data_IF_665383794710
#
_entry.id   IF_665383794710
#
_cell.length_a   1.000
_cell.length_b   1.000
_cell.length_c   1.000
_cell.angle_alpha   90.00
_cell.angle_beta   90.00
_cell.angle_gamma   90.00
#
_symmetry.space_group_name_H-M   'P 1'
#
loop_
_entity.id
_entity.type
_entity.pdbx_description
1 polymer ?
#
# COMPACT_ATOMS: atom_id res chain seq x y z
N UNK A 1 25.94 -4.63 -5.13
CA UNK A 1 24.64 -5.71 -4.58
C UNK A 1 24.62 -5.20 -3.01
N UNK A 2 23.50 -4.00 -2.95
CA UNK A 2 22.80 -4.36 -1.55
C UNK A 2 21.35 -5.18 -1.26
N UNK A 3 22.11 -6.42 -1.19
CA UNK A 3 20.53 -7.12 -0.79
C UNK A 3 19.65 -6.53 0.04
N UNK A 4 18.42 -7.11 -0.73
CA UNK A 4 17.18 -6.86 -0.31
C UNK A 4 17.24 -7.38 1.65
N UNK A 5 17.75 -6.41 2.34
CA UNK A 5 17.38 -6.91 3.57
C UNK A 5 15.85 -7.04 3.83
N UNK A 6 15.36 -8.03 4.14
CA UNK A 6 14.12 -7.99 4.94
C UNK A 6 14.03 -7.06 6.37
N UNK A 7 12.69 -6.29 6.67
CA UNK A 7 12.80 -6.42 7.84
C UNK A 7 12.87 -7.61 8.94
N UNK A 8 13.49 -6.46 10.12
CA UNK A 8 13.98 -8.10 11.07
C UNK A 8 12.25 -8.36 11.84
N UNK A 9 12.13 -10.00 12.58
CA UNK A 9 11.11 -10.19 13.22
C UNK A 9 10.41 -9.44 14.02
N UNK A 10 11.04 -8.62 14.98
CA UNK A 10 10.81 -7.42 16.13
C UNK A 10 10.14 -6.80 15.41
N UNK A 11 10.97 -5.89 14.44
CA UNK A 11 10.36 -4.60 13.93
C UNK A 11 8.82 -5.11 13.54
N UNK A 12 8.93 -5.89 12.41
CA UNK A 12 7.62 -6.46 11.54
C UNK A 12 6.45 -6.42 12.76
N UNK A 13 7.10 -7.25 13.87
CA UNK A 13 5.58 -7.39 15.04
C UNK A 13 5.29 -6.28 14.98
N UNK A 14 6.01 -5.31 15.92
CA UNK A 14 5.81 -4.20 16.59
C UNK A 14 5.05 -3.06 15.43
N UNK A 15 5.43 -3.25 14.10
CA UNK A 15 4.60 -2.61 13.22
C UNK A 15 3.31 -3.36 13.08
N UNK A 16 3.21 -4.12 13.23
CA UNK A 16 1.77 -5.06 12.64
C UNK A 16 1.08 -4.73 13.83
N UNK A 17 1.55 -4.78 15.42
CA UNK A 17 0.83 -4.65 16.74
C UNK A 17 0.13 -3.39 17.06
N UNK A 18 1.09 -2.44 16.40
CA UNK A 18 0.65 -0.39 16.04
C UNK A 18 -1.12 -0.85 15.23
N UNK A 19 -0.70 -1.57 14.18
CA UNK A 19 -1.88 -1.44 12.82
C UNK A 19 -2.94 -2.05 13.84
N UNK A 20 -2.81 -3.43 14.71
CA UNK A 20 -3.91 -4.07 15.56
C UNK A 20 -4.53 -3.42 16.75
N UNK A 21 -3.76 -2.56 17.16
CA UNK A 21 -4.05 -1.66 18.30
C UNK A 21 -4.71 -0.60 18.07
N UNK A 22 -4.41 0.20 17.05
CA UNK A 22 -4.92 1.27 16.46
C UNK A 22 -6.56 1.23 16.06
N UNK A 23 -7.25 2.22 17.39
CA UNK A 23 -8.83 2.34 17.13
C UNK A 23 -9.42 2.48 15.51
N UNK A 24 -8.52 3.43 14.75
CA UNK A 24 -8.54 3.73 13.46
C UNK A 24 -9.31 2.41 13.02
N UNK A 25 -10.25 2.87 11.61
CA UNK A 25 -11.08 1.84 10.96
C UNK A 25 -9.90 2.24 9.68
N UNK A 26 -9.99 3.55 9.15
CA UNK A 26 -9.12 3.60 7.71
C UNK A 26 -8.11 4.23 8.08
N UNK A 27 -7.01 3.21 7.83
CA UNK A 27 -5.74 4.10 7.73
C UNK A 27 -4.92 4.39 7.10
N UNK A 28 -4.12 5.83 7.58
CA UNK A 28 -3.04 6.21 6.10
C UNK A 28 -1.87 5.88 6.76
N UNK A 29 -0.88 5.26 5.59
CA UNK A 29 0.20 5.69 5.65
C UNK A 29 1.36 5.88 4.66
N UNK A 30 1.48 7.27 5.30
CA UNK A 30 2.16 8.40 4.38
C UNK A 30 3.65 8.48 4.23
N UNK A 31 4.24 7.72 4.54
CA UNK A 31 5.83 7.58 4.87
C UNK A 31 6.62 6.84 3.89
N UNK A 32 7.72 7.72 3.07
CA UNK A 32 8.44 7.27 1.77
C UNK A 32 8.85 5.81 2.08
N UNK A 33 8.57 4.77 2.52
CA UNK A 33 8.99 3.18 2.13
C UNK A 33 8.09 2.42 1.80
N UNK A 34 7.14 2.62 0.57
CA UNK A 34 6.57 1.92 0.05
C UNK A 34 7.18 0.53 0.07
N UNK A 35 7.78 -0.34 0.01
CA UNK A 35 7.88 -1.93 0.09
C UNK A 35 7.77 -2.18 1.90
N UNK A 36 7.88 -1.29 2.43
CA UNK A 36 8.40 -1.37 4.16
C UNK A 36 6.84 -1.81 4.44
N UNK A 37 6.10 -0.58 4.50
CA UNK A 37 4.65 -0.12 4.43
C UNK A 37 3.92 -1.17 3.91
N UNK A 38 4.11 -1.82 2.79
CA UNK A 38 3.32 -2.69 2.20
C UNK A 38 3.15 -4.07 3.07
N UNK A 39 4.92 -4.35 3.50
CA UNK A 39 4.81 -5.56 4.04
C UNK A 39 4.09 -5.44 5.35
N UNK A 40 4.45 -4.10 6.10
CA UNK A 40 3.34 -4.16 7.52
C UNK A 40 2.09 -4.14 7.00
N UNK A 41 1.57 -3.34 6.20
CA UNK A 41 -0.09 -3.93 5.98
C UNK A 41 -0.54 -5.17 5.55
N UNK A 42 0.20 -5.59 4.63
CA UNK A 42 0.19 -6.90 4.51
C UNK A 42 -0.10 -8.45 5.38
N UNK A 43 0.98 -8.08 6.14
CA UNK A 43 1.11 -8.97 7.38
C UNK A 43 -0.30 -8.70 8.21
N UNK A 44 -0.39 -7.32 8.54
CA UNK A 44 -1.72 -7.07 9.49
C UNK A 44 -2.78 -7.82 8.99
N UNK A 45 -2.68 -7.36 7.43
CA UNK A 45 -4.59 -8.04 7.02
C UNK A 45 -4.36 -9.45 6.73
N UNK A 46 -3.65 -10.22 6.55
CA UNK A 46 -2.99 -11.40 6.78
C UNK A 46 -3.95 -12.08 8.00
N UNK A 47 -3.02 -11.41 9.41
CA UNK A 47 -3.38 -11.72 10.81
C UNK A 47 -4.66 -11.55 10.80
N UNK A 48 -5.40 -10.79 10.61
CA UNK A 48 -6.75 -9.93 10.54
C UNK A 48 -7.58 -11.25 10.02
N UNK A 49 -7.08 -11.86 9.14
CA UNK A 49 -7.94 -12.79 8.01
C UNK A 49 -7.92 -14.26 8.53
N UNK A 50 -7.34 -14.34 9.63
CA UNK A 50 -7.49 -15.61 10.77
C UNK A 50 -8.42 -15.78 11.67
N UNK A 51 -8.89 -13.76 12.10
CA UNK A 51 -9.47 -14.23 13.23
C UNK A 51 -11.20 -13.35 12.60
N UNK A 52 -11.34 -12.61 11.17
CA UNK A 52 -12.51 -12.57 10.49
C UNK A 52 -12.70 -12.58 9.08
N UNK A 53 -12.54 -14.05 9.13
CA UNK A 53 -12.99 -14.64 7.55
C UNK A 53 -13.93 -13.92 6.82
N UNK A 54 -13.49 -13.68 5.40
CA UNK A 54 -14.24 -13.18 4.61
C UNK A 54 -13.09 -12.61 3.60
N UNK A 55 -13.79 -11.33 2.80
CA UNK A 55 -13.49 -11.44 1.60
C UNK A 55 -12.14 -10.19 1.69
N UNK A 56 -10.88 -10.04 1.12
CA UNK A 56 -10.42 -8.93 1.68
C UNK A 56 -9.56 -8.50 0.36
N UNK A 57 -9.69 -7.43 -0.48
CA UNK A 57 -9.27 -6.77 -1.02
C UNK A 57 -8.08 -5.96 -1.28
N UNK A 58 -7.15 -6.29 -2.45
CA UNK A 58 -5.82 -5.48 -2.25
C UNK A 58 -6.20 -5.01 -3.82
N UNK A 59 -6.00 -3.42 -3.76
CA UNK A 59 -6.34 -2.40 -4.95
C UNK A 59 -5.09 -1.93 -4.93
N UNK A 60 -3.77 -2.00 -6.26
CA UNK A 60 -3.27 -1.49 -6.57
C UNK A 60 -3.24 -0.57 -7.30
N UNK A 61 -2.55 0.60 -8.00
CA UNK A 61 -2.21 1.39 -8.87
C UNK A 61 -2.33 1.02 -10.56
N UNK A 62 -1.45 -0.48 -10.58
CA UNK A 62 -1.51 -1.15 -11.88
C UNK A 62 -0.88 -2.49 -11.40
N UNK A 63 -0.37 -3.06 -12.33
CA UNK A 63 0.21 -4.35 -12.78
C UNK A 63 1.35 -4.59 -12.46
N UNK A 64 2.28 -3.61 -12.84
CA UNK A 64 3.61 -3.09 -12.83
C UNK A 64 4.15 -2.93 -11.48
N UNK A 65 3.17 -1.76 -10.79
CA UNK A 65 3.67 -1.74 -9.06
C UNK A 65 3.15 -3.11 -8.41
N UNK A 66 2.15 -3.64 -8.95
CA UNK A 66 1.73 -5.06 -7.90
C UNK A 66 3.13 -6.13 -8.36
N UNK A 67 3.66 -6.55 -9.69
CA UNK A 67 5.35 -7.36 -9.94
C UNK A 67 6.36 -6.51 -8.72
N UNK A 68 6.53 -4.97 -8.75
CA UNK A 68 7.13 -4.33 -8.04
C UNK A 68 6.87 -4.92 -6.43
N UNK A 69 5.58 -5.04 -6.00
CA UNK A 69 5.36 -4.98 -4.55
C UNK A 69 5.82 -6.69 -4.25
N UNK A 70 5.59 -7.64 -5.27
CA UNK A 70 5.33 -8.98 -4.80
C UNK A 70 6.91 -9.50 -5.12
N UNK A 71 7.94 -8.65 -5.59
CA UNK A 71 9.45 -8.99 -5.79
C UNK A 71 10.11 -7.79 -4.83
N UNK A 72 9.51 -7.42 -4.18
CA UNK A 72 10.72 -5.81 -3.43
C UNK A 72 9.78 -6.37 -2.17
N UNK A 73 8.81 -6.51 -1.67
CA UNK A 73 8.21 -6.51 -0.41
C UNK A 73 8.96 -7.19 0.53
N UNK A 74 9.82 -6.52 1.68
CA UNK A 74 10.17 -6.85 2.92
C UNK A 74 10.35 -8.50 3.59
N UNK A 75 9.21 -8.95 3.39
CA UNK A 75 9.43 -10.00 4.22
C UNK A 75 8.72 -11.05 3.18
N UNK A 76 9.65 -12.39 3.38
CA UNK A 76 9.26 -13.63 2.59
C UNK A 76 7.70 -14.30 2.60
N UNK A 77 6.81 -14.00 3.29
CA UNK A 77 5.47 -14.53 3.49
C UNK A 77 4.94 -13.20 2.43
N UNK A 78 4.38 -12.09 2.46
CA UNK A 78 4.05 -11.03 1.42
C UNK A 78 4.74 -11.49 -0.15
N UNK A 79 6.13 -11.74 -0.35
CA UNK A 79 6.67 -11.95 -1.34
C UNK A 79 5.83 -13.07 -1.74
N UNK A 80 5.64 -14.31 -1.25
CA UNK A 80 5.44 -15.37 -1.68
C UNK A 80 3.92 -15.55 -1.81
N UNK A 81 2.97 -14.96 -0.94
CA UNK A 81 2.06 -14.86 -1.62
C UNK A 81 1.34 -14.01 -2.47
N UNK A 82 1.94 -12.90 -2.53
CA UNK A 82 1.91 -12.06 -4.08
C UNK A 82 2.13 -12.64 -5.47
N UNK A 83 3.45 -13.61 -4.99
CA UNK A 83 3.52 -13.76 -7.06
C UNK A 83 2.27 -15.13 -7.08
N UNK A 84 1.67 -15.59 -6.04
CA UNK A 84 0.33 -16.82 -6.41
C UNK A 84 -0.74 -15.91 -6.53
N UNK A 85 -1.07 -14.99 -5.71
CA UNK A 85 -2.13 -14.11 -6.24
C UNK A 85 -2.23 -13.43 -7.23
N UNK A 86 -0.77 -12.82 -8.25
CA UNK A 86 -0.88 -12.14 -9.37
C UNK A 86 -1.62 -12.63 -10.39
N UNK A 87 -1.58 -13.77 -10.90
CA UNK A 87 -2.29 -13.88 -12.32
C UNK A 87 -3.91 -14.64 -12.26
N UNK A 88 -3.93 -15.07 -10.91
CA UNK A 88 -5.27 -15.77 -10.46
C UNK A 88 -6.05 -14.66 -10.37
N UNK A 89 -5.31 -13.38 -9.73
CA UNK A 89 -6.45 -12.36 -8.75
C UNK A 89 -7.20 -12.69 -7.60
N UNK A 90 -7.30 -13.83 -7.65
CA UNK A 90 -8.24 -14.51 -6.25
C UNK A 90 -7.34 -15.68 -5.40
N UNK A 91 -7.01 -15.71 -4.36
CA UNK A 91 -6.42 -16.56 -3.35
C UNK A 91 -7.20 -17.19 -2.29
N UNK A 92 -7.30 -17.76 -2.09
CA UNK A 92 -7.99 -18.62 -0.75
C UNK A 92 -6.99 -18.80 0.24
N UNK A 93 -7.21 -18.45 1.23
CA UNK A 93 -6.42 -18.53 2.83
C UNK A 93 -7.25 -19.07 3.69
N UNK A 94 -6.92 -20.24 4.01
CA UNK A 94 -7.87 -20.66 5.14
C UNK A 94 -9.58 -20.02 5.02
N UNK A 95 -10.41 -19.48 6.17
CA UNK A 95 -11.63 -19.29 5.61
C UNK A 95 -11.87 -17.96 4.83
N UNK A 96 -10.59 -17.34 4.43
CA UNK A 96 -10.53 -16.15 3.64
C UNK A 96 -10.35 -15.93 2.50
N UNK A 97 -10.72 -14.78 1.61
CA UNK A 97 -10.46 -15.05 -0.10
C UNK A 97 -10.08 -13.72 -0.04
N UNK A 98 -8.50 -13.50 -0.40
CA UNK A 98 -7.85 -12.39 -1.17
C UNK A 98 -8.22 -12.14 -2.58
N UNK A 99 -8.06 -10.68 -2.88
CA UNK A 99 -8.56 -10.64 -4.45
C UNK A 99 -7.84 -9.49 -4.66
N UNK A 100 -6.85 -9.03 -5.75
CA UNK A 100 -6.39 -8.56 -6.42
C UNK A 100 -7.08 -7.56 -8.01
N UNK A 101 -7.04 -6.21 -7.13
CA UNK A 101 -7.82 -5.18 -8.11
C UNK A 101 -6.62 -3.86 -8.70
N UNK A 102 -7.09 -3.35 -9.58
CA UNK A 102 -6.30 -2.17 -10.29
C UNK A 102 -7.05 -1.27 -9.69
N UNK A 103 -6.60 0.03 -10.15
CA UNK A 103 -7.47 1.26 -10.18
C UNK A 103 -8.28 1.34 -11.16
N UNK A 104 -8.25 1.10 -12.17
CA UNK A 104 -8.85 0.82 -13.47
C UNK A 104 -10.27 0.29 -13.44
N UNK A 105 -11.66 0.65 -13.31
CA UNK A 105 -12.92 0.05 -12.93
C UNK A 105 -13.08 -0.94 -13.60
N UNK A 106 -12.02 -1.41 -15.18
CA UNK A 106 -12.31 -2.69 -15.49
C UNK A 106 -12.05 -3.86 -15.00
N UNK A 107 -10.93 -3.53 -13.88
CA UNK A 107 -10.29 -4.97 -13.37
C UNK A 107 -11.14 -5.26 -12.50
N UNK A 108 -12.09 -4.60 -11.93
CA UNK A 108 -13.07 -4.64 -10.45
C UNK A 108 -13.90 -6.10 -10.63
N UNK A 109 -14.09 -6.77 -11.81
CA UNK A 109 -15.00 -7.88 -12.11
C UNK A 109 -14.75 -8.61 -11.35
N UNK A 110 -14.18 -9.21 -10.33
CA UNK A 110 -14.14 -10.29 -9.27
C UNK A 110 -14.79 -9.18 -8.17
N UNK A 111 -14.61 -8.10 -7.59
CA UNK A 111 -14.61 -7.60 -6.90
C UNK A 111 -16.10 -6.70 -6.49
N UNK A 112 -16.75 -6.22 -7.92
CA UNK A 112 -17.56 -5.48 -7.96
C UNK A 112 -19.10 -6.59 -7.43
N UNK A 113 -19.02 -7.69 -7.83
CA UNK A 113 -20.27 -8.44 -7.50
C UNK A 113 -20.05 -9.41 -5.85
N UNK A 114 -19.07 -9.09 -5.20
CA UNK A 114 -18.96 -10.05 -3.90
C UNK A 114 -20.15 -8.73 -2.88
N UNK A 115 -20.59 -9.86 -1.92
CA UNK A 115 -21.07 -9.16 -1.00
C UNK A 115 -20.95 -8.57 0.19
N UNK A 116 -21.58 -7.16 -0.08
CA UNK A 116 -20.49 -5.94 0.67
C UNK A 116 -20.16 -6.31 2.21
N UNK A 117 -20.90 -6.91 2.89
CA UNK A 117 -21.30 -7.55 4.08
C UNK A 117 -20.40 -8.66 4.63
N UNK A 118 -19.61 -9.25 3.06
CA UNK A 118 -18.76 -10.31 3.09
C UNK A 118 -17.55 -9.55 3.05
N UNK A 119 -17.06 -8.30 2.80
CA UNK A 119 -16.05 -7.98 2.42
C UNK A 119 -15.38 -7.55 4.06
N UNK A 120 -14.30 -7.84 4.21
CA UNK A 120 -13.78 -7.79 5.57
C UNK A 120 -12.66 -6.51 5.65
N UNK A 121 -11.40 -6.47 4.80
CA UNK A 121 -10.47 -5.32 4.79
C UNK A 121 -10.26 -5.26 3.30
N UNK A 122 -9.11 -4.04 3.53
CA UNK A 122 -8.88 -3.40 2.41
C UNK A 122 -7.12 -2.97 2.70
N UNK A 123 -6.65 -3.23 1.55
CA UNK A 123 -5.05 -2.52 1.17
C UNK A 123 -5.20 -1.90 -0.35
N UNK A 124 -5.01 -0.66 -0.01
CA UNK A 124 -4.68 0.28 -0.84
C UNK A 124 -3.64 1.08 -1.36
N UNK A 125 -2.93 0.70 -2.61
CA UNK A 125 -1.20 1.04 -2.48
C UNK A 125 -1.47 2.23 -3.81
N UNK A 126 -0.99 3.09 -3.78
CA UNK A 126 -0.61 4.15 -4.81
C UNK A 126 0.75 4.43 -5.14
N UNK A 127 1.53 4.39 -5.56
CA UNK A 127 2.89 4.68 -5.88
C UNK A 127 2.95 6.24 -6.34
N UNK A 128 3.16 6.86 -5.62
CA UNK A 128 3.64 8.38 -5.09
C UNK A 128 4.89 8.87 -5.69
N UNK A 129 5.80 7.94 -5.84
CA UNK A 129 7.33 8.49 -6.73
C UNK A 129 7.29 9.26 -7.45
N UNK A 130 7.43 10.68 -6.85
CA UNK A 130 8.30 11.70 -7.93
C UNK A 130 9.92 11.33 -7.35
N UNK A 131 10.25 10.39 -7.93
CA UNK A 131 11.79 10.16 -7.74
C UNK A 131 12.46 10.63 -9.49
N UNK A 132 13.10 12.15 -9.01
CA UNK A 132 13.76 12.43 -10.11
C UNK A 132 15.05 11.69 -10.58
N UNK A 133 15.41 10.54 -10.24
CA UNK A 133 16.60 9.51 -10.61
C UNK A 133 15.77 8.36 -10.62
N UNK A 134 14.55 7.89 -11.12
CA UNK A 134 13.57 6.59 -11.52
C UNK A 134 13.14 7.24 -13.20
N UNK A 135 13.64 6.58 -14.15
CA UNK A 135 13.05 6.94 -15.66
C UNK A 135 11.97 6.90 -15.67
N UNK A 136 11.60 7.89 -16.35
CA UNK A 136 10.32 8.39 -16.56
C UNK A 136 9.51 7.12 -17.50
N UNK A 137 10.42 6.62 -18.22
CA UNK A 137 10.24 5.49 -18.88
C UNK A 137 9.87 4.16 -18.74
N UNK A 138 10.33 4.23 -17.00
CA UNK A 138 9.49 3.28 -16.78
C UNK A 138 7.79 3.73 -15.85
N UNK A 139 7.81 4.94 -16.32
CA UNK A 139 6.10 5.12 -15.75
C UNK A 139 5.16 5.74 -16.64
N UNK A 140 4.75 4.87 -17.25
CA UNK A 140 3.77 5.06 -18.28
C UNK A 140 2.23 5.22 -17.04
N UNK A 141 2.09 6.10 -17.31
CA UNK A 141 1.12 7.03 -16.65
C UNK A 141 -0.08 6.41 -16.51
N UNK A 142 -0.97 5.55 -15.91
CA UNK A 142 -1.77 4.81 -16.14
C UNK A 142 -2.96 6.24 -16.41
N UNK A 143 -3.39 6.04 -17.63
CA UNK A 143 -4.89 7.56 -18.10
C UNK A 143 -5.74 7.48 -16.45
N UNK A 144 -5.41 8.30 -15.90
CA UNK A 144 -6.75 8.17 -14.90
C UNK A 144 -7.80 7.63 -15.55
N UNK A 145 -8.96 7.30 -15.05
CA UNK A 145 -10.10 6.21 -16.19
C UNK A 145 -11.00 7.68 -15.46
N UNK A 146 -10.67 8.48 -16.20
CA UNK A 146 -11.75 9.81 -16.59
C UNK A 146 -12.99 9.70 -16.86
N UNK A 147 -13.70 8.71 -17.20
CA UNK A 147 -15.02 8.52 -16.86
C UNK A 147 -15.46 7.69 -15.28
N UNK A 148 -14.29 7.30 -14.77
CA UNK A 148 -14.69 6.57 -13.16
C UNK A 148 -14.24 8.35 -12.90
N UNK A 149 -13.24 8.83 -13.05
CA UNK A 149 -13.07 10.43 -11.99
C UNK A 149 -14.28 11.09 -11.85
N UNK A 150 -15.00 11.09 -13.37
CA UNK A 150 -16.13 11.85 -13.54
C UNK A 150 -17.42 11.33 -12.79
N UNK A 151 -17.85 10.42 -12.84
CA UNK A 151 -18.63 9.51 -11.81
C UNK A 151 -18.92 9.56 -10.10
N UNK A 152 -17.04 9.34 -9.97
CA UNK A 152 -17.08 8.63 -9.06
C UNK A 152 -16.33 9.34 -7.74
N UNK A 153 -15.15 10.34 -8.63
CA UNK A 153 -14.56 11.65 -7.80
C UNK A 153 -12.97 10.97 -7.64
N UNK A 154 -11.97 11.85 -7.58
CA UNK A 154 -10.70 12.02 -8.03
C UNK A 154 -10.34 10.37 -7.25
N UNK A 155 -10.56 9.91 -6.14
CA UNK A 155 -10.09 8.89 -5.25
C UNK A 155 -10.98 7.77 -5.07
N UNK A 156 -11.95 7.47 -6.02
CA UNK A 156 -12.40 6.87 -6.26
C UNK A 156 -12.52 5.28 -5.69
N UNK A 157 -10.92 4.68 -6.30
CA UNK A 157 -10.19 3.64 -5.85
C UNK A 157 -10.39 3.55 -4.26
N UNK A 158 -10.31 4.50 -3.59
CA UNK A 158 -10.24 4.41 -2.24
C UNK A 158 -11.37 4.42 -1.30
N UNK A 159 -12.35 5.67 -2.08
CA UNK A 159 -13.50 5.73 -0.99
C UNK A 159 -14.76 4.82 -1.33
N UNK A 160 -14.83 3.92 -2.23
CA UNK A 160 -15.34 2.70 -2.60
C UNK A 160 -15.10 1.60 -1.56
N UNK A 161 -14.11 1.41 -1.41
CA UNK A 161 -14.02 0.42 -0.20
C UNK A 161 -13.60 1.25 0.90
N UNK A 162 -13.78 2.09 1.51
CA UNK A 162 -13.90 3.08 2.60
C UNK A 162 -15.47 2.69 3.16
N UNK A 163 -16.62 2.79 1.86
CA UNK A 163 -17.77 2.49 2.48
C UNK A 163 -18.20 1.34 2.75
N UNK A 164 -17.37 0.23 2.23
CA UNK A 164 -17.97 -0.96 2.25
C UNK A 164 -16.60 -2.26 2.87
N UNK A 165 -15.89 -1.83 3.64
CA UNK A 165 -14.98 -2.17 4.18
C UNK A 165 -15.04 -1.83 5.55
N UNK A 166 -15.02 -2.32 6.15
CA UNK A 166 -14.96 -1.98 8.11
C UNK A 166 -13.72 -1.81 8.31
N UNK A 167 -12.55 -2.26 7.47
CA UNK A 167 -10.73 -1.46 7.88
C UNK A 167 -10.14 -1.69 6.59
N UNK A 168 -9.38 0.06 6.37
CA UNK A 168 -8.99 -0.17 5.30
C UNK A 168 -7.43 0.59 5.62
N UNK A 169 -6.50 0.38 4.75
CA UNK A 169 -5.33 0.69 4.76
C UNK A 169 -4.81 1.58 3.29
N UNK A 170 -4.47 3.02 3.36
CA UNK A 170 -3.85 3.45 2.24
C UNK A 170 -2.59 3.69 2.56
N UNK A 171 -1.83 3.40 1.79
CA UNK A 171 -0.39 3.50 1.43
C UNK A 171 -0.51 4.48 -0.10
N UNK A 172 0.39 5.66 0.67
CA UNK A 172 0.20 6.77 -0.54
C UNK A 172 1.47 8.01 0.35
N UNK A 173 2.52 8.05 -0.54
CA UNK A 173 3.61 9.15 0.53
C UNK A 173 3.24 10.65 -0.42
N UNK A 174 3.29 11.40 -0.03
CA UNK A 174 3.26 13.29 -0.05
C UNK A 174 1.31 13.02 -0.19
N UNK A 175 0.32 12.51 -0.35
CA UNK A 175 -0.77 12.67 -0.42
C UNK A 175 -1.70 12.80 0.89
N UNK A 176 -2.95 13.62 1.12
CA UNK A 176 -3.63 13.85 1.79
C UNK A 176 -5.19 13.11 1.18
N UNK A 177 -5.88 12.56 2.59
CA UNK A 177 -6.89 11.53 1.92
C UNK A 177 -7.76 12.37 3.32
N UNK A 178 -9.81 12.76 2.73
CA UNK A 178 -10.47 12.43 4.21
C UNK A 178 -10.67 11.57 4.89
N UNK A 179 -10.85 11.23 5.91
CA UNK A 179 -11.03 10.42 6.83
C UNK A 179 -10.69 9.61 6.94
N UNK A 180 -9.00 9.49 6.71
CA UNK A 180 -8.28 8.57 6.86
C UNK A 180 -6.87 9.02 7.94
N UNK A 181 -6.76 8.50 9.07
CA UNK A 181 -5.91 8.58 10.07
C UNK A 181 -4.64 8.36 10.15
N UNK A 182 -3.81 8.93 10.02
CA UNK A 182 -2.29 9.14 9.55
C UNK A 182 -1.81 7.78 11.08
N UNK A 183 -0.87 7.02 10.46
CA UNK A 183 -0.21 6.36 11.13
C UNK A 183 1.45 6.12 10.72
N UNK A 184 2.51 6.30 11.59
CA UNK A 184 3.49 6.26 10.93
C UNK A 184 4.07 5.49 11.83
N UNK A 185 5.46 4.91 11.70
CA UNK A 185 6.29 4.28 12.37
C UNK A 185 7.88 4.77 12.32
N UNK A 186 8.00 4.44 14.07
CA UNK A 186 9.41 5.73 14.22
C UNK A 186 10.46 4.61 13.46
N UNK A 187 10.93 3.81 13.32
CA UNK A 187 12.00 2.93 12.75
C UNK A 187 12.14 3.36 11.13
N UNK A 188 10.76 4.37 10.62
CA UNK A 188 11.16 4.71 9.08
C UNK A 188 11.31 6.11 9.70
N UNK A 189 12.84 6.40 9.23
CA UNK A 189 13.33 7.61 9.43
C UNK A 189 12.98 8.78 7.77
N UNK A 190 12.31 9.43 8.67
CA UNK A 190 11.59 10.44 7.33
C UNK A 190 13.50 11.28 7.00
N UNK A 191 13.52 11.28 5.40
CA UNK A 191 14.24 11.44 4.80
C UNK A 191 13.72 13.13 4.83
N UNK A 192 14.58 14.08 5.84
CA UNK A 192 14.23 15.60 5.78
C UNK A 192 15.05 16.16 4.37
N UNK A 193 14.18 15.98 3.50
CA UNK A 193 14.61 17.00 2.22
C UNK A 193 13.41 18.05 2.61
N UNK A 194 14.14 19.24 3.39
CA UNK A 194 14.45 20.34 3.42
C UNK A 194 14.81 21.27 2.29
N UNK A 195 14.01 21.39 1.68
CA UNK A 195 14.12 22.17 0.37
C UNK A 195 13.79 23.37 0.96
N UNK A 196 14.94 24.21 0.69
CA UNK A 196 15.03 25.27 0.85
C UNK A 196 15.97 25.90 0.19
N UNK A 197 15.25 26.43 -1.39
CA UNK A 197 15.82 27.23 -2.10
C UNK A 197 16.66 26.50 -2.92
N UNK A 198 16.16 25.61 -3.13
CA UNK A 198 17.21 24.91 -4.55
C UNK A 198 18.51 24.01 -5.04
N UNK A 199 19.03 24.28 -3.06
CA UNK A 199 20.29 23.90 -3.10
C UNK A 199 20.29 22.18 -2.35
N UNK A 200 20.50 21.01 -2.52
CA UNK A 200 20.60 19.78 -2.40
C UNK A 200 21.82 20.68 -1.23
N UNK A 201 21.95 20.13 -0.12
CA UNK A 201 23.17 19.89 1.02
C UNK A 201 23.49 18.53 1.17
N UNK A 202 24.14 17.89 0.45
CA UNK A 202 24.58 16.50 0.68
C UNK A 202 25.52 17.18 2.27
N UNK A 203 25.36 15.68 3.46
CA UNK A 203 26.10 16.05 4.63
C UNK A 203 27.09 15.61 4.65
N UNK A 204 28.26 15.87 3.96
CA UNK A 204 29.72 15.69 4.15
C UNK A 204 30.15 17.42 3.81
N UNK A 205 30.13 18.18 4.98
CA UNK A 205 30.95 19.76 5.17
C UNK A 205 31.35 20.03 6.42
N UNK A 206 32.50 19.33 6.89
CA UNK A 206 33.74 19.57 7.77
C UNK A 206 34.11 21.33 7.55
N UNK A 207 33.54 22.38 8.01
CA UNK A 207 34.51 23.48 7.79
C UNK A 207 35.12 23.03 9.24
N UNK A 208 36.35 23.33 9.00
CA UNK A 208 37.56 23.44 10.08
C UNK A 208 37.92 25.12 9.93
N UNK A 209 37.97 25.59 11.01
CA UNK A 209 37.95 27.39 11.65
C UNK A 209 39.33 27.98 10.56
#
# INVERSE_FOLDING_TARGET
MTGKKDLDKSTLYEAVKSLVETPSQHIHLNQQKLFTLFSVAFQYILFRSTKHPGHYIIRIEDSMLAEKLARKAKDETTRKFMNRLLVPRRLAYGNSTFHLDYFPLATWGVTKDLPKEKIQGAIIVKNTSHNPLIDESDFRHVNEDDQAVQLFGKNYYLSTLMDISPRTIMIAFDEEFEGLDTLQFDFIEEKSERMVDGVMISEDVQFED
#
